data_IF_118855540374
#
_entry.id   IF_118855540374
#
_cell.length_a   1.000
_cell.length_b   1.000
_cell.length_c   1.000
_cell.angle_alpha   90.00
_cell.angle_beta   90.00
_cell.angle_gamma   90.00
#
_symmetry.space_group_name_H-M   'P 1'
#
loop_
_entity.id
_entity.type
_entity.pdbx_description
1 polymer ?
#
# COMPACT_ATOMS: atom_id res chain seq x y z
N UNK A 1 -1.37 -6.98 -2.21
CA UNK A 1 -0.21 -7.36 -3.02
C UNK A 1 -0.16 -6.38 -4.41
N UNK A 2 -0.60 -6.01 -4.96
CA UNK A 2 -0.26 -5.08 -5.87
C UNK A 2 0.78 -3.54 -5.68
N UNK A 3 0.04 -3.12 -4.52
CA UNK A 3 0.27 -1.88 -3.67
C UNK A 3 1.51 -2.59 -3.00
N UNK A 4 1.98 -3.34 -2.53
CA UNK A 4 3.34 -3.58 -1.90
C UNK A 4 4.21 -3.93 -3.03
N UNK A 5 3.67 -4.29 -4.18
CA UNK A 5 4.90 -4.76 -5.19
C UNK A 5 5.37 -3.14 -5.62
N UNK A 6 4.07 -2.42 -5.92
CA UNK A 6 4.51 -0.92 -6.22
C UNK A 6 5.35 -0.11 -5.53
N UNK A 7 5.42 -0.57 -4.24
CA UNK A 7 6.23 -0.01 -3.23
C UNK A 7 7.94 -0.53 -2.43
N UNK A 8 8.08 -1.26 -3.35
CA UNK A 8 9.43 -1.91 -4.01
C UNK A 8 10.13 -1.46 -5.24
N UNK A 9 9.57 0.01 -5.83
CA UNK A 9 10.42 0.38 -6.36
C UNK A 9 10.89 1.33 -6.03
N UNK A 10 12.27 1.59 -6.48
CA UNK A 10 13.03 2.59 -5.79
C UNK A 10 12.63 4.08 -5.71
N UNK A 11 11.98 4.47 -6.67
CA UNK A 11 10.91 5.85 -6.95
C UNK A 11 10.30 6.02 -5.84
N UNK A 12 9.32 5.14 -5.09
CA UNK A 12 8.16 5.19 -4.81
C UNK A 12 8.67 4.96 -3.46
N UNK A 13 9.87 3.67 -3.28
CA UNK A 13 10.78 3.53 -1.85
C UNK A 13 10.49 4.36 -1.28
N UNK A 14 11.59 5.45 -1.17
CA UNK A 14 12.13 6.45 -1.16
C UNK A 14 11.12 7.34 -1.12
N UNK A 15 10.36 8.01 -1.89
CA UNK A 15 9.06 8.89 -1.21
C UNK A 15 7.91 8.59 -0.40
N UNK A 16 7.96 7.02 0.06
CA UNK A 16 7.12 6.64 0.53
C UNK A 16 8.24 6.68 2.24
N UNK A 17 9.44 6.75 2.54
CA UNK A 17 9.97 6.73 3.51
C UNK A 17 10.33 7.74 4.00
N UNK A 18 10.87 8.97 3.06
CA UNK A 18 10.33 10.30 3.06
C UNK A 18 9.08 10.82 4.11
N UNK A 19 8.14 10.25 3.35
CA UNK A 19 6.59 10.52 3.62
C UNK A 19 6.81 10.26 5.32
N UNK A 20 6.69 9.00 5.43
CA UNK A 20 6.88 8.08 6.75
C UNK A 20 7.51 8.95 7.50
N UNK A 21 8.82 8.68 7.60
CA UNK A 21 9.74 9.55 8.32
C UNK A 21 9.70 11.12 8.93
N UNK A 22 8.50 11.95 7.83
CA UNK A 22 8.07 12.94 8.58
C UNK A 22 6.94 12.68 9.12
N UNK A 23 6.47 11.79 9.00
CA UNK A 23 4.67 11.69 10.05
C UNK A 23 5.81 11.13 11.02
N UNK A 24 6.59 10.33 11.24
CA UNK A 24 6.94 9.94 12.48
C UNK A 24 8.28 11.00 13.02
N UNK A 25 8.41 11.62 12.93
CA UNK A 25 9.71 12.56 13.12
C UNK A 25 9.77 12.67 14.56
N UNK A 26 11.45 11.98 15.13
CA UNK A 26 11.52 11.72 16.34
C UNK A 26 12.26 13.10 16.86
N UNK A 27 11.90 13.46 17.91
CA UNK A 27 12.52 15.03 18.46
C UNK A 27 13.52 14.44 19.93
N UNK A 28 14.54 14.66 20.37
CA UNK A 28 14.65 14.15 21.58
C UNK A 28 14.14 14.85 22.49
N UNK A 29 13.25 15.65 22.45
CA UNK A 29 12.30 16.73 23.31
C UNK A 29 11.21 16.39 23.37
N UNK A 30 10.63 15.71 22.01
CA UNK A 30 9.24 15.41 21.59
C UNK A 30 8.88 14.15 21.56
N UNK A 31 7.73 13.11 22.27
CA UNK A 31 6.99 12.24 21.51
C UNK A 31 6.95 11.72 20.45
N UNK A 32 7.25 10.99 19.84
CA UNK A 32 6.58 10.49 18.40
C UNK A 32 4.83 11.23 18.35
N UNK A 33 3.90 10.43 19.11
CA UNK A 33 2.82 10.62 19.46
C UNK A 33 2.24 11.42 21.06
N UNK A 34 1.77 12.48 20.92
CA UNK A 34 0.74 12.61 22.56
C UNK A 34 -0.46 13.11 21.91
N UNK A 35 -1.18 13.08 23.22
CA UNK A 35 -2.50 13.57 23.20
C UNK A 35 -2.67 14.65 24.19
N UNK A 36 -3.17 15.48 23.28
CA UNK A 36 -3.83 16.68 24.14
C UNK A 36 -5.29 16.53 24.54
N UNK A 37 -5.13 16.73 26.14
CA UNK A 37 -6.66 16.59 26.57
C UNK A 37 -6.98 18.26 27.08
N UNK A 38 -6.16 19.38 27.04
CA UNK A 38 -6.31 20.21 27.48
C UNK A 38 -7.36 21.27 26.92
N UNK A 39 -7.91 20.59 25.71
CA UNK A 39 -9.11 21.57 25.66
C UNK A 39 -10.45 21.11 25.89
N UNK A 40 -10.20 20.03 26.60
CA UNK A 40 -11.37 19.17 26.79
C UNK A 40 -12.22 19.68 28.46
N UNK A 41 -13.36 19.76 28.39
CA UNK A 41 -14.21 20.06 29.72
C UNK A 41 -14.16 18.86 30.71
N UNK A 42 -13.48 18.07 30.74
CA UNK A 42 -13.92 17.15 32.26
C UNK A 42 -12.72 17.78 33.19
N UNK A 43 -12.94 16.85 34.68
CA UNK A 43 -12.13 16.68 34.92
C UNK A 43 -10.49 16.41 35.54
N UNK A 44 -9.79 16.62 36.08
CA UNK A 44 -8.46 16.72 36.19
C UNK A 44 -7.80 15.02 35.87
N UNK A 45 -8.88 14.53 37.14
CA UNK A 45 -8.53 12.86 37.29
C UNK A 45 -9.05 12.14 35.85
N UNK A 46 -10.05 12.48 35.13
CA UNK A 46 -10.64 11.69 34.26
C UNK A 46 -9.46 12.43 32.87
N UNK A 47 -8.96 13.23 32.90
CA UNK A 47 -7.80 13.85 31.85
C UNK A 47 -6.52 13.07 32.04
N UNK A 48 -6.39 12.40 33.39
CA UNK A 48 -5.05 11.60 33.78
C UNK A 48 -5.61 10.21 33.19
N UNK A 49 -6.63 9.91 33.55
CA UNK A 49 -6.93 8.51 33.01
C UNK A 49 -7.19 8.30 31.58
N UNK A 50 -7.54 9.18 30.87
CA UNK A 50 -7.45 8.98 29.34
C UNK A 50 -5.88 9.03 29.04
N UNK A 51 -5.05 9.69 29.51
CA UNK A 51 -3.66 10.26 29.26
C UNK A 51 -3.20 8.52 29.77
N UNK A 52 -3.30 7.99 30.80
CA UNK A 52 -2.87 6.57 31.55
C UNK A 52 -3.46 5.51 30.27
N UNK A 53 -4.90 5.33 29.86
CA UNK A 53 -4.93 4.39 28.75
C UNK A 53 -4.60 5.00 27.41
N UNK A 54 -4.43 5.84 27.12
CA UNK A 54 -3.55 6.05 25.67
C UNK A 54 -2.25 5.43 25.71
N UNK A 55 -2.09 5.78 26.79
CA UNK A 55 -0.18 5.29 27.14
C UNK A 55 0.00 3.41 27.04
N UNK A 56 -0.85 3.19 27.98
CA UNK A 56 -1.46 1.52 27.77
C UNK A 56 -1.05 1.15 26.15
N UNK A 57 -2.10 1.75 25.30
CA UNK A 57 -2.32 1.69 24.09
C UNK A 57 -0.99 1.73 23.30
N UNK A 58 -0.42 2.76 23.40
CA UNK A 58 1.08 2.87 22.81
C UNK A 58 1.84 1.87 23.28
N UNK A 59 1.78 1.45 24.69
CA UNK A 59 2.83 0.59 24.94
C UNK A 59 2.61 -0.63 24.33
N UNK A 60 1.07 -1.43 24.10
CA UNK A 60 0.54 -2.41 23.55
C UNK A 60 0.75 -2.62 22.24
N UNK A 61 0.74 -1.44 21.26
CA UNK A 61 1.48 -1.93 19.84
C UNK A 61 2.99 -1.56 19.92
N UNK A 62 3.52 -1.68 20.67
CA UNK A 62 5.56 -1.03 20.87
C UNK A 62 5.58 0.06 19.74
N UNK A 63 4.67 1.39 20.01
CA UNK A 63 5.15 2.40 19.05
C UNK A 63 6.50 2.91 18.80
N UNK A 64 6.52 2.88 19.57
CA UNK A 64 8.09 3.75 20.06
C UNK A 64 9.30 3.28 19.20
N UNK A 65 8.86 1.54 18.96
CA UNK A 65 10.00 0.49 18.25
C UNK A 65 9.15 0.20 16.93
N UNK A 66 8.08 0.05 17.05
CA UNK A 66 7.57 -0.71 15.43
C UNK A 66 6.55 1.19 14.94
N UNK A 67 6.68 2.16 15.34
CA UNK A 67 5.64 3.13 14.63
C UNK A 67 5.84 3.60 13.45
N UNK A 68 7.11 3.46 13.02
CA UNK A 68 7.50 3.40 11.95
C UNK A 68 7.04 2.49 10.96
N UNK A 69 7.19 1.07 11.03
CA UNK A 69 6.51 -0.31 10.57
C UNK A 69 5.02 -0.07 10.35
N UNK A 70 4.62 0.26 11.04
CA UNK A 70 2.70 0.88 11.27
C UNK A 70 2.40 1.97 10.60
N UNK A 71 2.72 2.82 10.58
CA UNK A 71 2.51 4.20 9.87
C UNK A 71 2.95 3.56 7.98
N UNK A 72 4.12 2.78 7.98
CA UNK A 72 4.36 2.27 6.38
C UNK A 72 3.48 1.20 5.84
N UNK A 73 2.79 0.40 6.43
CA UNK A 73 1.80 -0.57 6.20
C UNK A 73 0.57 -0.03 6.14
N UNK A 74 0.24 1.06 6.81
CA UNK A 74 -1.50 2.04 6.65
C UNK A 74 -0.91 2.82 5.54
N UNK A 75 0.19 3.19 5.06
CA UNK A 75 0.28 3.72 3.93
C UNK A 75 0.43 3.04 2.84
N UNK A 76 0.92 1.84 2.71
CA UNK A 76 1.57 1.45 1.47
C UNK A 76 -0.48 0.59 1.11
N UNK A 77 -1.04 -0.53 2.05
CA UNK A 77 -2.05 -1.26 2.55
C UNK A 77 -3.00 -0.83 2.20
N UNK A 78 -3.09 0.73 2.87
CA UNK A 78 -3.97 1.74 3.07
C UNK A 78 -5.36 1.51 4.31
N UNK A 79 -4.55 0.28 4.83
CA UNK A 79 -6.00 -0.14 6.19
C UNK A 79 -4.79 -1.18 6.78
N UNK A 80 -5.16 -1.10 8.30
CA UNK A 80 -4.56 -1.97 9.22
C UNK A 80 -5.91 -2.56 9.51
N UNK A 81 -5.61 -4.14 10.18
CA UNK A 81 -6.59 -4.75 10.81
C UNK A 81 -5.76 -5.24 12.47
N UNK A 82 -6.45 -5.43 12.81
CA UNK A 82 -5.73 -5.69 15.11
C UNK A 82 -6.85 -6.10 15.51
N UNK A 83 -6.61 -7.62 15.88
CA UNK A 83 -7.18 -8.78 16.75
C UNK A 83 -7.38 -7.92 18.42
N UNK A 84 -8.21 -7.70 18.77
CA UNK A 84 -8.37 -7.24 20.33
C UNK A 84 -8.70 -8.67 21.06
N UNK A 85 -7.40 -8.75 21.79
CA UNK A 85 -7.47 -9.76 22.84
C UNK A 85 -7.45 -9.43 24.43
N UNK A 86 -8.64 -9.98 24.95
CA UNK A 86 -9.05 -9.74 26.37
C UNK A 86 -9.00 -10.51 27.07
N UNK A 87 -8.79 -10.96 28.42
CA UNK A 87 -9.11 -12.10 28.84
C UNK A 87 -10.54 -12.78 29.23
N UNK A 88 -11.20 -13.30 29.30
CA UNK A 88 -12.07 -13.72 29.24
C UNK A 88 -12.82 -14.23 30.52
N UNK A 89 -11.83 -13.83 31.58
CA UNK A 89 -12.00 -14.68 33.08
C UNK A 89 -12.42 -13.42 33.83
N UNK A 90 -11.31 -11.88 33.17
CA UNK A 90 -11.73 -10.66 33.76
C UNK A 90 -11.26 -9.67 32.94
N UNK A 91 -12.53 -9.53 31.86
CA UNK A 91 -12.75 -8.67 30.92
C UNK A 91 -12.82 -7.37 31.44
N UNK A 92 -12.52 -6.53 32.66
CA UNK A 92 -12.42 -5.20 33.45
C UNK A 92 -11.09 -4.90 33.21
N UNK A 93 -10.09 -6.14 33.39
CA UNK A 93 -8.40 -6.11 33.01
C UNK A 93 -8.15 -4.91 31.86
N UNK A 94 -9.53 -5.08 30.95
CA UNK A 94 -9.21 -4.08 29.70
C UNK A 94 -8.34 -4.77 28.78
N UNK A 95 -7.52 -4.44 27.65
CA UNK A 95 -6.86 -4.99 26.18
C UNK A 95 -5.78 -5.71 26.74
N UNK A 96 -5.40 -7.24 26.40
CA UNK A 96 -3.95 -7.59 26.90
C UNK A 96 -3.06 -7.62 25.71
N UNK A 97 -3.86 -7.51 24.48
CA UNK A 97 -2.76 -7.68 23.58
C UNK A 97 -3.24 -7.38 22.38
N UNK A 98 -2.93 -6.62 21.41
CA UNK A 98 -3.11 -6.15 19.80
C UNK A 98 -2.55 -6.70 18.16
N UNK A 99 -3.15 -8.19 18.21
CA UNK A 99 -2.33 -8.43 17.13
C UNK A 99 -2.75 -7.59 15.90
N UNK A 100 -1.81 -7.70 15.20
CA UNK A 100 -1.63 -7.39 14.07
C UNK A 100 -1.86 -8.44 12.51
N UNK A 101 -2.82 -8.32 12.11
CA UNK A 101 -3.59 -9.30 10.61
C UNK A 101 -3.26 -8.19 9.36
N UNK A 102 -2.56 -9.40 8.38
CA UNK A 102 -2.16 -8.76 7.40
C UNK A 102 -3.79 -8.65 6.64
N UNK A 103 -4.10 -7.54 6.38
CA UNK A 103 -5.32 -7.49 4.91
C UNK A 103 -5.29 -8.32 4.03
N UNK A 104 -4.49 -9.16 3.54
CA UNK A 104 -4.95 -9.73 2.52
C UNK A 104 -5.94 -11.49 3.06
N UNK A 105 -5.18 -11.57 5.04
CA UNK A 105 -5.85 -12.51 5.21
C UNK A 105 -7.40 -12.20 5.90
N UNK A 106 -7.83 -10.90 5.95
CA UNK A 106 -9.45 -10.66 6.41
C UNK A 106 -10.18 -9.89 5.51
N UNK A 107 -11.03 -10.07 5.74
CA UNK A 107 -11.86 -9.78 4.90
C UNK A 107 -13.41 -9.21 5.81
N UNK A 108 -13.88 -8.00 5.52
CA UNK A 108 -15.63 -7.63 6.37
C UNK A 108 -16.11 -7.73 5.51
N UNK A 109 -17.31 -8.87 5.70
CA UNK A 109 -18.52 -9.45 5.17
C UNK A 109 -19.85 -8.81 5.80
N UNK A 110 -20.81 -8.07 4.71
CA UNK A 110 -22.06 -7.41 5.14
C UNK A 110 -23.11 -8.01 4.28
N UNK A 111 -23.46 -8.82 5.29
CA UNK A 111 -24.83 -9.65 4.91
C UNK A 111 -25.74 -8.89 4.93
N UNK A 112 -26.36 -8.05 3.21
CA UNK A 112 -27.58 -7.44 3.33
C UNK A 112 -29.04 -8.27 2.77
N UNK A 113 -29.87 -7.56 3.19
CA UNK A 113 -31.22 -8.23 2.74
C UNK A 113 -31.81 -6.87 2.22
N UNK A 114 -32.10 -7.65 1.03
CA UNK A 114 -32.92 -6.95 0.10
C UNK A 114 -34.53 -7.25 -0.02
N UNK A 115 -35.61 -6.07 0.90
CA UNK A 115 -36.27 -6.44 0.70
C UNK A 115 -36.97 -5.72 -0.71
N UNK A 116 -38.05 -6.11 -1.01
CA UNK A 116 -38.79 -6.14 -2.68
C UNK A 116 -39.50 -4.59 -2.26
N UNK A 117 -38.50 -3.36 -3.06
CA UNK A 117 -38.75 -2.46 -3.23
C UNK A 117 -38.47 -1.17 -1.98
N UNK A 118 -37.98 -1.31 -0.79
CA UNK A 118 -37.15 -0.31 -0.07
C UNK A 118 -36.11 -0.90 0.70
N UNK A 119 -35.53 0.12 0.86
CA UNK A 119 -34.16 0.16 1.92
C UNK A 119 -33.17 -0.70 1.98
N UNK A 120 -31.70 -1.05 1.57
CA UNK A 120 -31.02 -1.88 1.75
C UNK A 120 -30.51 -1.71 3.45
N UNK A 121 -31.13 -2.48 3.91
CA UNK A 121 -30.66 -3.15 5.52
C UNK A 121 -29.62 -3.95 5.50
N UNK A 122 -28.38 -3.48 6.44
CA UNK A 122 -27.57 -4.66 7.17
C UNK A 122 -28.16 -5.27 7.98
N UNK A 123 -28.06 -6.46 7.82
CA UNK A 123 -28.52 -7.26 9.03
C UNK A 123 -27.40 -8.34 10.00
N UNK A 124 -26.39 -8.10 9.14
CA UNK A 124 -25.04 -8.60 9.67
C UNK A 124 -24.12 -8.48 9.29
N UNK A 125 -22.45 -7.60 10.39
CA UNK A 125 -21.33 -7.37 9.92
C UNK A 125 -20.74 -7.79 10.95
N UNK A 126 -19.53 -8.99 10.00
CA UNK A 126 -18.29 -10.34 10.56
C UNK A 126 -17.09 -9.95 9.69
N UNK A 127 -16.04 -10.62 10.70
CA UNK A 127 -15.20 -10.32 9.61
C UNK A 127 -15.02 -12.02 9.58
N UNK A 128 -13.96 -12.27 8.64
CA UNK A 128 -14.02 -13.23 8.04
C UNK A 128 -11.65 -13.54 7.89
N UNK A 129 -11.21 -14.83 8.25
CA UNK A 129 -10.13 -14.96 8.59
C UNK A 129 -9.99 -16.32 7.81
N UNK A 130 -8.94 -15.76 6.62
CA UNK A 130 -8.28 -17.17 6.54
C UNK A 130 -7.03 -17.20 6.12
N UNK A 131 -6.24 -18.51 6.80
CA UNK A 131 -4.44 -18.18 7.13
C UNK A 131 -3.97 -18.11 5.84
N UNK A 132 -4.25 -19.03 4.72
CA UNK A 132 -3.64 -18.99 3.12
C UNK A 132 -4.45 -17.29 2.13
N UNK A 133 -4.58 -16.86 3.19
CA UNK A 133 -5.22 -15.63 2.29
C UNK A 133 -6.45 -15.68 1.06
N UNK A 134 -7.30 -14.53 0.85
CA UNK A 134 -8.32 -14.86 -0.23
C UNK A 134 -7.79 -14.47 -1.52
N UNK A 135 -8.00 -15.35 -2.68
CA UNK A 135 -7.41 -15.39 -3.61
C UNK A 135 -9.34 -14.57 -4.47
N UNK A 136 -8.43 -13.99 -5.40
CA UNK A 136 -9.67 -13.24 -6.39
C UNK A 136 -10.43 -14.09 -6.84
N UNK A 137 -10.32 -15.36 -6.91
CA UNK A 137 -11.81 -16.07 -7.99
C UNK A 137 -12.69 -16.88 -6.85
N UNK A 138 -11.97 -16.33 -5.10
CA UNK A 138 -12.61 -17.30 -4.31
C UNK A 138 -13.84 -16.04 -3.94
N UNK A 139 -14.46 -15.41 -4.32
CA UNK A 139 -15.34 -14.25 -3.59
C UNK A 139 -16.67 -14.50 -3.68
N UNK A 140 -16.69 -16.32 -3.94
CA UNK A 140 -18.56 -16.37 -4.56
C UNK A 140 -18.35 -17.81 -3.46
N UNK A 141 -17.16 -18.09 -2.43
CA UNK A 141 -17.36 -19.76 -1.76
C UNK A 141 -16.97 -19.01 -0.47
N UNK A 142 -17.43 -18.34 0.51
CA UNK A 142 -17.31 -17.40 1.89
C UNK A 142 -17.06 -18.83 2.48
N UNK A 143 -17.12 -19.86 2.60
CA UNK A 143 -17.22 -20.94 3.47
C UNK A 143 -16.32 -21.94 4.10
N UNK A 144 -14.91 -20.84 3.68
CA UNK A 144 -13.45 -21.16 3.93
C UNK A 144 -12.62 -20.76 5.07
N UNK A 145 -13.33 -20.13 6.30
CA UNK A 145 -12.23 -19.45 7.09
C UNK A 145 -13.02 -19.34 8.74
N UNK A 146 -12.16 -18.30 9.64
CA UNK A 146 -12.92 -18.20 11.24
C UNK A 146 -13.18 -16.98 10.60
N UNK A 147 -14.88 -17.46 11.22
CA UNK A 147 -15.62 -16.28 11.66
C UNK A 147 -14.72 -15.29 12.79
N UNK A 148 -14.79 -14.40 12.60
CA UNK A 148 -15.17 -13.57 13.75
C UNK A 148 -16.03 -12.11 13.98
N UNK A 149 -16.05 -12.03 15.08
CA UNK A 149 -17.13 -10.90 15.72
C UNK A 149 -16.50 -9.91 15.23
N UNK A 150 -17.48 -8.22 14.59
CA UNK A 150 -17.54 -7.08 14.71
C UNK A 150 -16.49 -6.20 15.98
N UNK A 151 -16.33 -6.81 17.03
CA UNK A 151 -16.29 -5.75 18.09
C UNK A 151 -14.40 -6.34 18.13
N UNK A 152 -14.25 -7.59 18.04
CA UNK A 152 -12.80 -7.88 18.23
C UNK A 152 -11.79 -7.90 17.16
N UNK A 153 -12.60 -6.72 16.24
CA UNK A 153 -11.40 -6.05 15.42
C UNK A 153 -11.28 -4.81 15.29
N UNK A 154 -10.36 -4.33 15.10
CA UNK A 154 -10.03 -2.98 15.06
C UNK A 154 -9.45 -2.48 13.59
N UNK A 155 -10.17 -1.46 12.69
CA UNK A 155 -10.17 -1.24 11.71
C UNK A 155 -9.51 0.37 11.13
N UNK A 156 -7.94 0.32 10.71
CA UNK A 156 -7.93 1.59 10.46
C UNK A 156 -8.01 1.50 9.11
N UNK A 157 -8.41 2.72 8.52
CA UNK A 157 -8.38 2.48 7.01
C UNK A 157 -7.74 4.31 7.05
N UNK A 158 -7.38 3.98 5.35
CA UNK A 158 -7.05 5.49 4.77
C UNK A 158 -8.40 6.44 4.49
N UNK A 159 -9.10 6.19 4.63
CA UNK A 159 -10.13 7.03 4.14
C UNK A 159 -10.78 7.19 2.81
N UNK A 160 -9.90 6.41 1.93
CA UNK A 160 -10.21 6.75 0.24
C UNK A 160 -10.66 5.28 -0.16
N UNK A 161 -11.96 5.84 -0.52
CA UNK A 161 -12.53 5.33 -1.06
C UNK A 161 -12.96 5.31 -2.10
N UNK A 162 -13.29 3.58 -2.85
CA UNK A 162 -13.83 3.63 -4.59
C UNK A 162 -14.94 3.94 -4.46
N UNK A 163 -14.96 4.27 -5.80
CA UNK A 163 -16.31 5.15 -6.67
C UNK A 163 -17.57 4.48 -5.93
N UNK A 164 -17.66 3.39 -5.84
CA UNK A 164 -18.58 2.57 -5.40
C UNK A 164 -19.05 2.28 -3.51
N UNK A 165 -17.81 2.76 -2.96
CA UNK A 165 -17.30 2.67 -1.31
C UNK A 165 -17.43 1.44 -0.87
N UNK A 166 -17.13 0.64 -1.71
CA UNK A 166 -17.21 -1.36 -1.46
C UNK A 166 -15.76 -1.16 -1.07
N UNK A 167 -14.53 -0.56 -1.31
CA UNK A 167 -12.70 -0.94 -1.31
C UNK A 167 -12.50 0.26 -0.77
N UNK A 168 -11.82 -0.46 -0.20
CA UNK A 168 -10.69 0.72 0.64
C UNK A 168 -9.18 0.99 -0.31
N UNK A 169 -9.00 2.03 -0.90
CA UNK A 169 -8.29 2.40 -1.71
C UNK A 169 -6.61 2.73 -0.70
N UNK A 170 -5.41 2.48 -0.94
CA UNK A 170 -4.08 2.80 -0.68
C UNK A 170 -4.02 4.63 -0.84
N UNK A 171 -3.20 5.06 -0.25
CA UNK A 171 -2.57 5.91 -0.73
C UNK A 171 -1.63 5.64 -2.36
N UNK A 172 -0.84 4.79 -2.51
CA UNK A 172 -0.30 4.71 -3.60
C UNK A 172 -1.37 4.43 -4.76
N UNK A 173 -2.50 3.91 -4.70
CA UNK A 173 -3.47 4.35 -5.96
C UNK A 173 -3.48 4.94 -7.04
N UNK A 174 -3.34 6.22 -6.69
CA UNK A 174 -3.03 7.29 -7.91
C UNK A 174 -1.31 6.95 -8.24
N UNK A 175 -0.44 6.46 -7.75
CA UNK A 175 1.06 6.70 -8.64
C UNK A 175 0.81 5.19 -9.32
N UNK A 176 -0.43 4.17 -9.64
CA UNK A 176 -0.09 2.94 -10.35
C UNK A 176 -0.28 3.51 -11.90
N UNK A 177 -0.59 4.15 -12.37
CA UNK A 177 -0.77 4.20 -13.39
C UNK A 177 0.71 5.53 -14.13
N UNK A 178 0.94 6.32 -13.24
CA UNK A 178 2.31 7.37 -13.81
C UNK A 178 3.58 6.55 -13.70
N UNK A 179 3.67 5.44 -12.69
CA UNK A 179 4.89 4.45 -12.64
C UNK A 179 4.73 3.19 -13.53
N UNK A 180 3.53 3.08 -13.94
CA UNK A 180 3.48 1.91 -15.24
C UNK A 180 4.04 2.71 -16.02
N UNK A 181 3.60 4.05 -16.33
CA UNK A 181 4.25 4.73 -18.03
C UNK A 181 5.48 5.25 -17.44
N UNK A 182 6.04 5.10 -16.54
CA UNK A 182 7.53 5.43 -16.31
C UNK A 182 8.24 4.51 -17.18
N UNK A 183 8.08 3.09 -16.46
CA UNK A 183 8.75 2.19 -17.25
C UNK A 183 8.34 1.39 -18.09
N UNK A 184 7.32 1.65 -18.37
CA UNK A 184 7.26 1.11 -20.67
C UNK A 184 8.54 2.61 -21.07
N UNK A 185 8.09 4.02 -20.41
CA UNK A 185 9.60 4.43 -21.11
C UNK A 185 10.54 4.38 -21.24
N UNK A 186 11.24 3.94 -19.87
CA UNK A 186 12.43 3.44 -20.04
C UNK A 186 13.05 2.07 -20.37
N UNK A 187 11.68 1.09 -20.77
CA UNK A 187 12.01 -0.06 -21.32
C UNK A 187 12.35 0.37 -22.85
N UNK A 188 11.33 0.57 -23.41
CA UNK A 188 11.79 1.74 -24.71
C UNK A 188 12.81 2.64 -24.73
N UNK A 189 13.43 3.24 -23.88
CA UNK A 189 14.47 4.15 -24.31
C UNK A 189 15.36 3.11 -24.31
N UNK A 190 15.69 1.97 -23.26
CA UNK A 190 16.96 1.06 -23.81
C UNK A 190 16.53 0.60 -24.87
N UNK A 191 15.27 -0.25 -25.67
CA UNK A 191 15.42 -0.72 -26.90
C UNK A 191 15.73 0.42 -27.47
N UNK A 192 15.38 1.51 -27.70
CA UNK A 192 15.54 2.33 -28.36
C UNK A 192 17.35 2.65 -28.53
N UNK A 193 18.06 2.49 -27.58
CA UNK A 193 19.26 2.76 -27.90
C UNK A 193 20.00 1.79 -27.91
N UNK A 194 19.96 0.21 -27.19
CA UNK A 194 20.00 -1.05 -28.34
C UNK A 194 19.75 -1.56 -29.63
N UNK A 195 18.70 -0.81 -30.51
CA UNK A 195 18.93 -0.81 -31.63
C UNK A 195 19.60 -0.20 -32.31
N UNK A 196 19.51 1.53 -32.18
CA UNK A 196 20.72 2.32 -32.50
C UNK A 196 22.02 2.58 -32.08
N UNK A 197 22.57 1.17 -31.13
CA UNK A 197 24.06 0.80 -30.79
C UNK A 197 24.44 0.85 -32.11
N UNK A 198 24.17 -0.24 -33.35
CA UNK A 198 25.22 -0.32 -34.06
C UNK A 198 25.13 1.03 -35.46
N UNK A 199 26.48 1.99 -35.65
CA UNK A 199 26.24 3.00 -36.28
C UNK A 199 26.08 2.56 -37.55
N UNK A 200 24.97 2.78 -37.93
CA UNK A 200 25.28 2.84 -39.67
C UNK A 200 25.50 3.93 -40.39
N UNK A 201 27.40 3.54 -40.76
CA UNK A 201 27.98 5.01 -41.68
C UNK A 201 27.73 4.72 -42.94
N UNK A 202 27.67 6.15 -43.43
CA UNK A 202 27.10 5.75 -45.02
C UNK A 202 28.17 6.96 -45.02
N UNK A 203 28.97 5.98 -46.66
CA UNK A 203 29.99 6.78 -46.86
C UNK A 203 29.59 7.06 -48.70
N UNK A 204 29.46 9.01 -48.59
CA UNK A 204 29.31 9.44 -49.75
C UNK A 204 30.79 9.09 -50.66
N UNK A 205 31.31 8.94 -51.55
CA UNK A 205 32.25 8.54 -52.33
C UNK A 205 31.58 9.33 -53.80
N UNK A 206 32.15 10.46 -53.98
CA UNK A 206 32.12 11.14 -55.12
C UNK A 206 33.11 10.55 -56.14
N UNK A 207 32.34 10.04 -57.25
CA UNK A 207 33.38 8.97 -58.37
C UNK A 207 33.48 9.81 -59.65
N UNK A 208 33.02 11.25 -59.52
CA UNK A 208 33.49 11.89 -61.01
C UNK A 208 32.99 11.38 -62.14
N UNK A 209 33.51 11.54 -62.94
CA UNK A 209 32.78 11.21 -64.25
C UNK A 209 33.52 9.44 -65.17
N UNK A 210 33.63 8.55 -63.63
CA UNK A 210 33.71 7.24 -63.91
C UNK A 210 32.78 6.57 -64.62
N UNK A 211 32.58 5.43 -65.37
CA UNK A 211 31.90 4.78 -65.78
C UNK A 211 31.11 4.21 -64.71
N UNK A 212 29.97 3.47 -64.97
CA UNK A 212 29.32 2.93 -63.45
C UNK A 212 30.07 1.23 -62.73
N UNK A 213 30.61 1.28 -63.98
CA UNK A 213 31.40 -0.62 -63.58
C UNK A 213 32.86 -0.61 -62.99
N UNK A 214 33.26 0.77 -62.78
CA UNK A 214 34.78 1.07 -62.54
C UNK A 214 34.60 1.63 -61.28
N UNK A 215 33.21 2.56 -61.54
CA UNK A 215 33.27 3.37 -59.65
C UNK A 215 32.56 1.92 -59.18
N UNK A 216 31.75 1.01 -59.29
CA UNK A 216 31.52 -0.51 -58.31
C UNK A 216 32.60 -1.20 -58.24
N UNK A 217 33.85 -1.04 -58.85
CA UNK A 217 34.61 -1.97 -58.87
C UNK A 217 35.72 -1.12 -57.49
N UNK A 218 35.44 0.32 -57.77
CA UNK A 218 36.41 1.47 -56.84
C UNK A 218 35.82 0.65 -55.28
N UNK A 219 34.88 0.87 -55.08
CA UNK A 219 33.75 0.91 -54.03
C UNK A 219 34.19 -0.50 -53.65
N UNK A 220 34.10 -1.85 -54.27
CA UNK A 220 34.60 -3.13 -53.73
C UNK A 220 36.06 -3.08 -53.41
N UNK A 221 36.60 -2.43 -53.81
CA UNK A 221 38.42 -2.63 -53.43
C UNK A 221 38.53 -1.74 -52.26
N UNK A 222 37.33 -0.54 -52.36
CA UNK A 222 37.62 0.62 -50.52
C UNK A 222 36.98 -0.28 -49.50
N UNK A 223 36.43 -1.25 -49.87
CA UNK A 223 35.52 -2.20 -48.67
C UNK A 223 36.16 -3.57 -48.48
N UNK A 224 37.01 -3.76 -48.92
CA UNK A 224 37.97 -4.69 -48.43
C UNK A 224 39.27 -4.24 -47.71
#
# INVERSE_FOLDING_TARGET
TRYRQLSLQPEIETAVEEIVGEMISYSSTQEQVNINVDDLEFSKSLKDKITDEFNNVKKLLDFSSSGFDIIRRWYVDGRLYYHVIIDTTNPQDGIKELRYIDPRKIRKIREIKKDKGKTVTVQNEYYMYNDKGFQAKEVTSSTNGLRIAKDSIVLVSSGLLDENNSYVLSYLHKAIKPMNQLRMLEDASVIYRLTRAPERRVFYIDVGNLPKMKAEQYLADMMQ
#
